data_IF_541034388377
#
_entry.id   IF_541034388377
#
_cell.length_a   1.000
_cell.length_b   1.000
_cell.length_c   1.000
_cell.angle_alpha   90.00
_cell.angle_beta   90.00
_cell.angle_gamma   90.00
#
_symmetry.space_group_name_H-M   'P 1'
#
loop_
_entity.id
_entity.type
_entity.pdbx_description
1 polymer ?
#
# COMPACT_ATOMS: atom_id res chain seq x y z
N UNK A 1 -14.89 5.09 17.97
CA UNK A 1 -13.15 5.20 18.00
C UNK A 1 -12.98 5.71 18.99
N UNK A 2 -12.54 5.04 20.25
CA UNK A 2 -11.86 5.64 21.40
C UNK A 2 -10.55 6.26 20.85
N UNK A 3 -10.04 7.22 21.31
CA UNK A 3 -8.20 7.78 21.53
C UNK A 3 -7.44 6.41 21.24
N UNK A 4 -7.81 5.39 22.23
CA UNK A 4 -6.66 4.26 22.43
C UNK A 4 -6.70 3.11 21.30
N UNK A 5 -8.02 3.48 20.67
CA UNK A 5 -8.27 2.21 19.15
C UNK A 5 -7.57 3.38 17.85
N UNK A 6 -7.22 4.78 18.13
CA UNK A 6 -6.79 5.30 17.18
C UNK A 6 -5.79 5.09 17.38
N UNK A 7 -5.06 5.26 18.49
CA UNK A 7 -3.64 5.23 18.50
C UNK A 7 -3.26 3.78 18.45
N UNK A 8 -3.89 2.56 18.44
CA UNK A 8 -3.54 1.26 17.85
C UNK A 8 -3.44 1.36 16.57
N UNK A 9 -4.55 1.85 16.12
CA UNK A 9 -4.42 1.97 14.41
C UNK A 9 -3.15 2.77 13.65
N UNK A 10 -2.64 3.83 14.62
CA UNK A 10 -1.78 4.81 13.99
C UNK A 10 -0.22 4.03 13.79
N UNK A 11 -0.25 3.51 15.07
CA UNK A 11 0.90 2.58 15.67
C UNK A 11 1.25 1.99 14.70
N UNK A 12 0.07 0.60 13.71
CA UNK A 12 0.30 -0.12 13.42
C UNK A 12 0.40 0.36 11.50
N UNK A 13 -0.48 1.24 11.39
CA UNK A 13 -0.43 1.73 9.99
C UNK A 13 0.55 2.61 9.42
N UNK A 14 0.83 3.47 10.42
CA UNK A 14 1.47 4.47 10.52
C UNK A 14 3.29 4.60 10.95
N UNK A 15 2.95 4.45 12.71
CA UNK A 15 4.51 4.28 13.07
C UNK A 15 5.81 3.57 12.95
N UNK A 16 4.73 2.44 12.53
CA UNK A 16 5.31 0.92 12.63
C UNK A 16 6.46 0.93 11.21
N UNK A 17 5.28 1.49 10.05
CA UNK A 17 6.13 1.09 8.93
C UNK A 17 7.02 2.21 9.01
N UNK A 18 6.48 3.80 9.62
CA UNK A 18 7.99 4.48 9.24
C UNK A 18 9.39 4.32 10.05
N UNK A 19 9.05 3.45 11.24
CA UNK A 19 10.28 3.44 11.73
C UNK A 19 11.31 1.98 11.10
N UNK A 20 10.31 1.30 10.57
CA UNK A 20 10.74 -0.44 9.89
C UNK A 20 11.89 0.54 8.38
N UNK A 21 10.95 1.18 8.11
CA UNK A 21 11.62 2.15 6.84
C UNK A 21 13.14 2.63 7.22
N UNK A 22 12.92 3.17 8.04
CA UNK A 22 14.23 4.00 8.69
C UNK A 22 15.27 3.06 9.14
N UNK A 23 15.13 2.05 9.42
CA UNK A 23 15.91 0.64 9.75
C UNK A 23 16.21 0.26 8.43
N UNK A 24 15.48 0.06 7.64
CA UNK A 24 15.16 -0.67 6.18
C UNK A 24 16.68 0.31 4.96
N UNK A 25 15.90 1.25 5.68
CA UNK A 25 17.23 2.46 4.82
C UNK A 25 18.66 2.32 5.94
N UNK A 26 19.20 1.78 6.61
CA UNK A 26 20.24 1.56 7.22
C UNK A 26 20.76 0.51 6.82
N UNK A 27 20.25 -0.64 6.48
CA UNK A 27 20.98 -2.02 6.48
C UNK A 27 20.68 -2.25 5.09
N UNK A 28 20.14 -1.89 3.99
CA UNK A 28 20.06 -1.92 3.04
C UNK A 28 21.58 -1.49 2.10
N UNK A 29 21.51 -2.39 0.86
CA UNK A 29 22.86 -2.39 0.32
C UNK A 29 22.13 -1.28 -0.78
N UNK A 30 23.05 -0.60 -1.55
CA UNK A 30 22.65 0.23 -2.68
C UNK A 30 22.05 -0.71 -3.64
N UNK A 31 21.58 0.05 -4.38
CA UNK A 31 20.50 -0.79 -5.43
C UNK A 31 19.16 -1.38 -4.91
N UNK A 32 18.65 -1.32 -3.22
CA UNK A 32 17.68 -1.81 -2.58
C UNK A 32 16.31 -1.80 -3.02
N UNK A 33 15.40 -2.18 -2.83
CA UNK A 33 13.68 -2.00 -3.24
C UNK A 33 13.10 -2.12 -1.57
N UNK A 34 12.59 -1.16 -1.48
CA UNK A 34 11.62 -1.16 -0.48
C UNK A 34 10.01 -1.06 -1.08
N UNK A 35 9.22 -1.63 -0.76
CA UNK A 35 7.83 -2.24 -1.33
C UNK A 35 6.28 -1.49 0.13
N UNK A 36 5.78 -0.79 0.00
CA UNK A 36 4.88 -0.29 1.13
C UNK A 36 3.68 -0.96 0.63
N UNK A 37 2.73 -1.40 1.59
CA UNK A 37 1.25 -2.19 1.08
C UNK A 37 0.55 -0.87 1.56
N UNK A 38 -0.41 0.03 0.95
CA UNK A 38 -1.00 0.74 1.22
C UNK A 38 -2.90 0.03 1.05
N UNK A 39 -3.84 0.90 0.38
CA UNK A 39 -4.74 0.41 0.25
C UNK A 39 -5.17 1.93 -0.98
N UNK A 40 -6.04 1.04 -1.97
CA UNK A 40 -6.31 2.00 -3.21
C UNK A 40 -8.10 2.85 -1.94
N UNK A 41 -8.42 2.07 -0.83
CA UNK A 41 -9.22 2.95 -0.14
C UNK A 41 -9.04 4.89 0.14
N UNK A 42 -7.57 4.91 -0.02
CA UNK A 42 -6.68 6.46 0.25
C UNK A 42 -7.39 7.32 -0.63
N UNK A 43 -7.73 6.64 -2.09
CA UNK A 43 -8.08 7.76 -3.25
C UNK A 43 -9.83 7.36 -3.17
N UNK A 44 -10.43 6.78 -2.13
CA UNK A 44 -12.17 7.06 -2.36
C UNK A 44 -12.40 7.13 -0.46
N UNK A 45 -13.81 7.69 -0.44
CA UNK A 45 -14.04 7.53 0.63
C UNK A 45 -15.36 6.37 0.70
N UNK A 46 -14.73 5.64 2.77
CA UNK A 46 -15.66 4.74 3.18
C UNK A 46 -15.94 5.45 4.35
N UNK A 47 -17.84 5.12 4.63
CA UNK A 47 -17.96 5.21 6.12
C UNK A 47 -17.38 4.87 7.07
N UNK A 48 -16.70 4.90 8.08
CA UNK A 48 -16.38 4.37 9.26
C UNK A 48 -14.67 4.15 9.34
N UNK A 49 -14.11 4.41 8.34
CA UNK A 49 -12.94 4.01 7.58
C UNK A 49 -11.70 5.32 7.89
N UNK A 50 -12.33 6.56 8.53
CA UNK A 50 -11.10 7.47 8.21
C UNK A 50 -10.03 8.00 9.40
N UNK A 51 -9.72 6.52 10.36
CA UNK A 51 -8.48 6.89 10.90
C UNK A 51 -7.77 5.80 9.70
N UNK A 52 -8.03 4.50 9.73
CA UNK A 52 -7.58 3.88 8.91
C UNK A 52 -6.94 3.96 7.10
N UNK A 53 -7.75 4.66 6.66
CA UNK A 53 -7.38 5.83 5.38
C UNK A 53 -6.18 6.73 5.74
N UNK A 54 -6.71 7.44 6.71
CA UNK A 54 -5.72 8.74 7.19
C UNK A 54 -4.10 7.85 7.68
N UNK A 55 -4.30 6.69 8.25
CA UNK A 55 -2.46 6.38 8.85
C UNK A 55 -2.28 5.37 7.42
N UNK A 56 -3.02 4.95 6.70
CA UNK A 56 -1.92 4.75 5.26
C UNK A 56 -1.73 5.25 3.73
N UNK A 57 -2.70 6.80 4.01
CA UNK A 57 -2.40 8.29 3.52
C UNK A 57 -0.78 8.84 3.98
N UNK A 58 -0.94 8.36 5.08
CA UNK A 58 0.65 8.58 5.64
C UNK A 58 1.67 7.98 5.04
N UNK A 59 1.64 6.50 5.16
CA UNK A 59 2.05 5.57 4.49
C UNK A 59 2.57 6.15 2.81
N UNK A 60 1.65 6.49 2.68
CA UNK A 60 1.82 6.89 1.01
C UNK A 60 3.03 8.12 1.25
N UNK A 61 2.58 9.41 1.58
CA UNK A 61 3.84 10.45 1.73
C UNK A 61 4.90 10.34 2.13
N UNK A 62 5.29 8.68 3.04
CA UNK A 62 6.62 8.52 3.34
C UNK A 62 7.43 7.92 2.54
N UNK A 63 6.48 7.26 1.99
CA UNK A 63 7.15 6.87 0.91
C UNK A 63 7.32 7.89 0.20
N UNK A 64 6.76 8.46 -0.65
CA UNK A 64 7.55 9.36 -1.62
C UNK A 64 8.87 10.73 -0.87
N UNK A 65 8.54 11.06 0.06
CA UNK A 65 10.19 11.32 0.94
C UNK A 65 10.98 10.84 1.26
N UNK A 66 10.91 9.25 1.58
CA UNK A 66 11.87 8.23 1.44
C UNK A 66 12.36 7.79 0.13
N UNK A 67 11.46 8.08 -0.77
CA UNK A 67 12.70 7.79 -2.12
C UNK A 67 13.14 8.75 -2.88
N UNK A 68 13.24 10.47 -2.23
CA UNK A 68 14.18 11.38 -2.67
C UNK A 68 15.40 11.12 -1.84
N UNK A 69 15.23 10.67 -0.22
CA UNK A 69 16.44 10.52 0.22
C UNK A 69 17.16 9.28 -0.29
N UNK A 70 16.33 8.33 -0.44
CA UNK A 70 17.23 7.26 -0.87
C UNK A 70 17.92 7.08 -2.38
N UNK A 71 17.65 8.12 -3.44
CA UNK A 71 17.25 8.00 -4.55
C UNK A 71 19.15 8.02 -5.16
N UNK A 72 19.84 8.82 -4.19
CA UNK A 72 21.82 8.84 -4.26
C UNK A 72 22.55 7.79 -4.27
N UNK A 73 21.58 6.34 -3.50
CA UNK A 73 22.28 5.47 -3.32
C UNK A 73 21.62 4.25 -4.50
N UNK A 74 20.80 4.49 -5.44
CA UNK A 74 19.87 3.16 -6.46
C UNK A 74 19.09 2.89 -5.71
N UNK A 75 18.58 3.10 -4.34
CA UNK A 75 17.36 2.52 -3.43
C UNK A 75 16.04 2.90 -4.14
N UNK A 76 14.78 2.28 -4.33
CA UNK A 76 13.51 2.74 -4.81
C UNK A 76 12.73 2.10 -3.76
N UNK A 77 11.41 3.21 -3.35
CA UNK A 77 10.64 3.36 -2.61
C UNK A 77 9.41 3.41 -3.41
N UNK A 78 8.55 2.53 -3.18
CA UNK A 78 7.21 2.12 -3.92
C UNK A 78 6.14 1.84 -2.89
N UNK A 79 4.77 2.68 -3.41
CA UNK A 79 3.56 1.82 -2.72
C UNK A 79 2.83 0.80 -3.51
N UNK A 80 2.26 -0.35 -2.88
CA UNK A 80 0.90 -1.03 -4.17
C UNK A 80 0.14 -0.73 -3.40
N UNK A 81 -1.13 -0.17 -3.65
CA UNK A 81 -2.41 -0.18 -3.34
C UNK A 81 -3.36 -0.95 -3.75
N UNK A 82 -3.61 -2.03 -2.61
CA UNK A 82 -4.90 -3.05 -3.10
C UNK A 82 -6.00 -2.77 -3.13
N UNK A 83 -6.48 -3.46 -3.95
CA UNK A 83 -8.54 -3.03 -4.04
C UNK A 83 -8.84 -4.07 -3.21
N UNK A 84 -10.23 -4.20 -3.47
CA UNK A 84 -10.83 -5.38 -2.68
C UNK A 84 -10.32 -6.71 -3.04
N UNK A 85 -9.88 -7.24 -1.89
CA UNK A 85 -9.17 -8.48 -2.22
C UNK A 85 -9.48 -9.53 -1.53
N UNK A 86 -9.75 -10.85 -1.78
CA UNK A 86 -10.16 -12.11 -1.20
C UNK A 86 -9.38 -13.06 -0.47
N UNK A 87 -9.14 -11.83 0.89
CA UNK A 87 -8.11 -12.73 1.73
C UNK A 87 -8.87 -14.08 2.74
N UNK A 88 -9.84 -14.42 2.32
CA UNK A 88 -10.76 -14.88 2.71
C UNK A 88 -11.44 -14.91 4.13
N UNK A 89 -11.37 -13.46 4.03
CA UNK A 89 -11.63 -12.90 5.63
C UNK A 89 -13.39 -12.46 5.68
N UNK A 90 -13.46 -12.36 4.23
CA UNK A 90 -14.68 -11.48 3.28
C UNK A 90 -15.92 -11.59 3.98
N UNK A 91 -16.78 -11.08 4.27
CA UNK A 91 -18.15 -11.25 4.38
C UNK A 91 -19.12 -11.68 3.32
N UNK A 92 -20.11 -12.02 3.03
CA UNK A 92 -20.49 -12.01 1.61
C UNK A 92 -20.97 -10.78 0.85
N UNK A 93 -21.61 -10.35 1.81
CA UNK A 93 -22.02 -8.65 1.54
C UNK A 93 -21.11 -8.02 0.76
N UNK A 94 -19.65 -7.89 1.77
CA UNK A 94 -18.46 -7.41 1.53
C UNK A 94 -18.13 -7.85 -0.14
N UNK A 95 -18.45 -9.25 -0.36
CA UNK A 95 -18.15 -9.54 -1.23
C UNK A 95 -18.23 -9.46 -3.08
N UNK A 96 -19.51 -9.09 -2.42
CA UNK A 96 -20.41 -8.81 -3.92
C UNK A 96 -20.68 -7.36 -4.25
N UNK A 97 -20.51 -6.68 -2.90
CA UNK A 97 -19.93 -5.10 -3.16
C UNK A 97 -18.56 -5.05 -3.44
N UNK A 98 -17.91 -5.49 -3.45
CA UNK A 98 -16.66 -5.62 -4.24
C UNK A 98 -16.24 -6.12 -5.62
N UNK A 99 -17.36 -7.21 -5.85
CA UNK A 99 -17.18 -7.49 -7.18
C UNK A 99 -18.15 -6.52 -8.26
N UNK A 100 -18.93 -5.78 -7.37
CA UNK A 100 -19.83 -5.07 -8.23
C UNK A 100 -19.23 -3.61 -8.46
N UNK A 101 -18.28 -3.03 -7.55
CA UNK A 101 -17.18 -1.95 -7.94
C UNK A 101 -15.96 -2.76 -8.66
N UNK A 102 -15.74 -3.64 -9.20
CA UNK A 102 -14.44 -4.03 -9.72
C UNK A 102 -15.39 -4.36 -11.53
N UNK A 103 -14.68 -3.13 -12.25
CA UNK A 103 -14.62 -3.31 -13.73
C UNK A 103 -14.41 -4.87 -14.15
N UNK A 104 -13.77 -5.44 -13.49
CA UNK A 104 -13.47 -6.54 -13.84
C UNK A 104 -14.34 -7.95 -13.37
N UNK A 105 -15.57 -7.33 -12.46
CA UNK A 105 -16.75 -8.32 -12.38
C UNK A 105 -15.98 -9.51 -11.23
N UNK A 106 -14.95 -9.46 -10.81
CA UNK A 106 -14.12 -10.10 -9.82
C UNK A 106 -13.58 -9.37 -9.12
N UNK A 107 -13.38 -10.05 -7.32
CA UNK A 107 -12.57 -9.55 -6.47
C UNK A 107 -10.82 -10.15 -7.13
N UNK A 108 -10.23 -9.02 -6.39
CA UNK A 108 -8.38 -9.07 -6.62
C UNK A 108 -8.05 -10.83 -5.82
N UNK A 109 -7.40 -11.30 -6.36
CA UNK A 109 -6.91 -12.38 -5.18
C UNK A 109 -5.33 -11.87 -5.03
N UNK A 110 -5.05 -12.47 -3.93
CA UNK A 110 -3.62 -12.10 -3.24
C UNK A 110 -2.51 -12.73 -4.19
N UNK A 111 -2.73 -13.70 -5.22
CA UNK A 111 -1.39 -13.21 -6.87
C UNK A 111 -1.81 -12.22 -6.99
N UNK A 112 -2.97 -11.04 -7.58
CA UNK A 112 -2.95 -10.11 -8.39
C UNK A 112 -1.84 -9.28 -7.63
N UNK A 113 -1.67 -9.35 -6.30
CA UNK A 113 -0.77 -8.19 -5.66
C UNK A 113 0.31 -8.66 -5.82
N UNK A 114 0.62 -9.87 -5.47
CA UNK A 114 2.21 -10.17 -4.97
C UNK A 114 2.95 -10.36 -6.34
N UNK A 115 1.89 -10.43 -7.96
CA UNK A 115 2.54 -9.86 -9.18
C UNK A 115 2.74 -8.91 -9.34
N UNK A 116 2.07 -7.61 -8.80
CA UNK A 116 2.62 -6.26 -9.20
C UNK A 116 3.71 -6.22 -8.28
N UNK A 117 4.04 -6.65 -6.89
CA UNK A 117 5.17 -6.41 -5.94
C UNK A 117 6.53 -7.39 -6.59
N UNK A 118 6.29 -8.08 -7.10
CA UNK A 118 7.40 -9.02 -7.67
C UNK A 118 7.65 -7.69 -8.71
N UNK A 119 6.93 -7.14 -9.56
CA UNK A 119 7.45 -6.24 -10.63
C UNK A 119 7.77 -5.16 -10.13
N UNK A 120 7.63 -4.21 -9.10
CA UNK A 120 8.07 -3.19 -8.42
C UNK A 120 9.37 -3.24 -7.81
N UNK A 121 9.59 -4.76 -7.20
CA UNK A 121 10.92 -5.03 -6.99
C UNK A 121 12.34 -6.06 -7.79
N UNK A 122 11.65 -5.84 -9.20
CA UNK A 122 12.37 -6.18 -10.08
C UNK A 122 13.32 -5.56 -10.80
N UNK A 123 14.27 -6.02 -11.62
CA UNK A 123 15.27 -4.68 -12.39
C UNK A 123 13.96 -3.93 -13.11
N UNK A 124 13.34 -4.71 -13.94
CA UNK A 124 12.29 -3.82 -15.23
C UNK A 124 11.62 -2.87 -14.42
N UNK A 125 11.70 -2.43 -13.01
CA UNK A 125 10.91 -1.42 -12.08
C UNK A 125 11.94 -0.61 -11.82
N UNK A 126 13.18 -0.77 -12.27
CA UNK A 126 14.64 0.31 -11.28
C UNK A 126 14.34 1.50 -11.57
N UNK A 127 13.57 2.38 -12.49
CA UNK A 127 13.17 3.72 -12.93
C UNK A 127 11.67 4.44 -12.08
N UNK A 128 11.37 3.65 -11.32
CA UNK A 128 9.93 3.80 -10.50
C UNK A 128 10.60 4.00 -9.22
N UNK A 129 10.44 5.33 -8.40
CA UNK A 129 10.48 5.61 -6.77
C UNK A 129 9.62 6.57 -6.68
N UNK A 130 9.20 6.42 -5.30
CA UNK A 130 8.21 7.23 -4.92
C UNK A 130 6.81 7.15 -5.78
N UNK A 131 6.23 6.00 -6.10
CA UNK A 131 5.01 5.98 -7.02
C UNK A 131 4.19 5.41 -5.41
N UNK A 132 2.92 5.34 -5.80
CA UNK A 132 1.69 4.51 -5.26
C UNK A 132 1.10 4.26 -6.93
N UNK A 133 0.96 2.72 -6.51
CA UNK A 133 0.45 2.06 -7.78
C UNK A 133 -0.66 0.86 -7.36
N UNK A 134 -1.84 1.78 -7.97
CA UNK A 134 -3.09 0.79 -7.84
C UNK A 134 -3.28 -0.32 -8.45
N UNK A 135 -3.10 -1.46 -7.90
CA UNK A 135 -3.79 -3.14 -8.01
C UNK A 135 -5.02 -3.12 -7.58
N UNK A 136 -5.98 -2.54 -8.44
CA UNK A 136 -7.02 -2.62 -8.00
C UNK A 136 -8.01 -3.27 -8.88
N UNK A 137 -7.69 -3.70 -10.23
CA UNK A 137 -8.46 -3.82 -11.10
C UNK A 137 -9.30 -2.82 -11.54
N UNK A 138 -8.80 -1.75 -11.77
CA UNK A 138 -9.50 -0.43 -11.95
C UNK A 138 -10.94 -0.09 -11.16
N UNK A 139 -10.49 -0.21 -10.20
CA UNK A 139 -11.75 0.18 -8.93
C UNK A 139 -11.83 2.10 -8.91
N UNK A 140 -10.20 2.03 -8.57
CA UNK A 140 -9.41 3.62 -8.47
C UNK A 140 -9.09 3.63 -10.06
N UNK A 141 -8.93 4.85 -11.12
CA UNK A 141 -8.24 5.36 -12.27
C UNK A 141 -7.63 6.53 -12.32
#
# INVERSE_FOLDING_TARGET
MTEAEFDQVMALHAKGPYFAMQEAAKALKDGGRIVNISTEGTHMSFLGATAHLGSKAALEQYTKGLAQELAPRGITVNTVSPGITDTGVLTEQYRQFGIQMSPFKRLGLPKDIADVVAFVVSEDARWLTGQNIHASGGIVM
#
